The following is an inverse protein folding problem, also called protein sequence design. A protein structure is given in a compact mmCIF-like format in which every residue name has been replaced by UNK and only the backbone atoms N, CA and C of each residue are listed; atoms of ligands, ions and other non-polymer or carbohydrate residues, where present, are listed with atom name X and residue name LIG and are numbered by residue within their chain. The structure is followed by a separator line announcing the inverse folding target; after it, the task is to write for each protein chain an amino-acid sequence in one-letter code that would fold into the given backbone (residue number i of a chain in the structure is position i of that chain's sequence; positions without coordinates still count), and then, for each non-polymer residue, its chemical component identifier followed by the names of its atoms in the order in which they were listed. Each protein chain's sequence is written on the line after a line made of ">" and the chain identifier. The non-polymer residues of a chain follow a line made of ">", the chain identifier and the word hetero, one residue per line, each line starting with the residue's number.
data_IF_241430621789
#
_entry.id   IF_241430621789
#
_cell.length_a   1.000
_cell.length_b   1.000
_cell.length_c   1.000
_cell.angle_alpha   90.00
_cell.angle_beta   90.00
_cell.angle_gamma   90.00
#
_symmetry.space_group_name_H-M   'P 1'
#
loop_
_entity.id
_entity.type
_entity.pdbx_description
1 polymer ?
#
# COMPACT_ATOMS: atom_id res chain seq x y z
N UNK A 1 -10.90 32.53 28.01
CA UNK A 1 -11.04 31.25 28.44
C UNK A 1 -9.57 31.09 27.46
N UNK A 2 -9.84 30.47 26.59
CA UNK A 2 -8.39 29.94 25.67
C UNK A 2 -7.10 30.71 26.14
N UNK A 3 -6.53 31.57 26.40
CA UNK A 3 -5.81 32.54 26.29
C UNK A 3 -5.63 32.31 28.45
N UNK A 4 -6.50 31.82 28.78
CA UNK A 4 -6.57 32.34 30.24
C UNK A 4 -5.85 30.98 30.85
N UNK A 5 -6.74 29.83 30.01
CA UNK A 5 -5.56 27.92 30.25
C UNK A 5 -4.75 28.17 29.76
N UNK A 6 -4.20 28.82 28.92
CA UNK A 6 -2.42 28.92 28.62
C UNK A 6 -1.45 29.59 29.58
N UNK A 7 -2.18 30.80 30.58
CA UNK A 7 -1.47 30.87 31.60
C UNK A 7 -1.48 29.75 32.71
N UNK A 8 -2.70 29.12 32.73
CA UNK A 8 -2.89 28.44 33.81
C UNK A 8 -2.76 26.93 33.86
N UNK A 9 -2.38 26.59 33.24
CA UNK A 9 -2.79 25.13 32.73
C UNK A 9 -2.64 23.70 33.84
N UNK A 10 -3.23 23.66 35.14
CA UNK A 10 -3.51 22.96 36.08
C UNK A 10 -4.92 23.12 36.51
N UNK A 11 -5.63 23.91 36.16
CA UNK A 11 -7.07 24.33 36.26
C UNK A 11 -8.23 23.46 35.85
N UNK A 12 -7.98 22.30 35.99
CA UNK A 12 -9.28 21.30 35.49
C UNK A 12 -10.46 21.85 35.37
N UNK A 13 -11.17 23.04 35.90
CA UNK A 13 -12.61 23.10 35.86
C UNK A 13 -12.98 24.23 34.69
N UNK A 14 -11.73 25.05 34.70
CA UNK A 14 -11.44 26.04 33.39
C UNK A 14 -11.23 24.89 32.20
N UNK A 15 -10.77 23.92 32.40
CA UNK A 15 -10.55 23.16 31.20
C UNK A 15 -11.89 22.47 30.21
N UNK A 16 -12.68 22.25 31.50
CA UNK A 16 -13.35 21.21 31.91
C UNK A 16 -15.06 22.41 30.63
N UNK A 17 -14.71 23.75 30.92
CA UNK A 17 -15.56 24.99 30.82
C UNK A 17 -15.79 24.90 29.28
N UNK A 18 -13.99 25.34 29.01
CA UNK A 18 -13.32 25.72 27.64
C UNK A 18 -13.94 24.42 26.47
N UNK A 19 -13.83 23.35 27.02
CA UNK A 19 -14.23 22.10 26.33
C UNK A 19 -15.32 22.29 26.00
N UNK A 20 -16.23 22.16 26.73
CA UNK A 20 -18.19 22.42 26.79
C UNK A 20 -18.38 23.48 26.00
N UNK A 21 -17.70 24.83 25.91
CA UNK A 21 -18.04 26.12 24.67
C UNK A 21 -17.35 25.56 23.75
N UNK A 22 -16.25 25.31 23.38
CA UNK A 22 -15.79 25.02 22.04
C UNK A 22 -16.52 23.88 21.96
N UNK A 23 -17.13 22.59 22.25
CA UNK A 23 -17.75 21.78 21.65
C UNK A 23 -19.52 22.22 21.24
N UNK A 24 -19.61 23.26 22.18
CA UNK A 24 -20.84 23.78 21.64
C UNK A 24 -20.99 24.53 20.72
N UNK A 25 -19.67 25.27 20.67
CA UNK A 25 -19.42 26.08 19.08
C UNK A 25 -19.27 25.31 17.90
N UNK A 26 -18.61 24.14 18.11
CA UNK A 26 -18.09 23.11 16.81
C UNK A 26 -19.32 23.00 16.81
N UNK A 27 -20.46 22.37 17.47
CA UNK A 27 -21.64 21.47 16.91
C UNK A 27 -22.24 22.97 16.24
N UNK A 28 -22.61 23.85 16.82
CA UNK A 28 -23.49 25.20 16.19
C UNK A 28 -22.71 25.24 15.12
N UNK A 29 -21.64 25.09 14.81
CA UNK A 29 -21.08 25.90 13.07
C UNK A 29 -21.27 24.11 12.45
N UNK A 30 -21.16 23.23 12.68
CA UNK A 30 -21.65 21.93 11.72
C UNK A 30 -23.03 21.86 11.39
N UNK A 31 -24.12 22.28 12.60
CA UNK A 31 -25.10 22.40 12.16
C UNK A 31 -25.94 23.74 11.03
N UNK A 32 -25.09 24.64 11.43
CA UNK A 32 -25.47 25.54 10.53
C UNK A 32 -24.47 25.43 8.77
N UNK A 33 -23.53 24.91 8.92
CA UNK A 33 -23.02 24.13 7.53
C UNK A 33 -23.83 23.09 6.97
N UNK A 34 -24.38 22.45 7.83
CA UNK A 34 -25.46 21.29 7.67
C UNK A 34 -26.42 21.60 7.08
N UNK A 35 -26.90 22.55 7.35
CA UNK A 35 -28.36 23.60 6.82
C UNK A 35 -28.02 24.73 6.08
N UNK A 36 -27.01 24.70 5.43
CA UNK A 36 -26.59 25.80 4.26
C UNK A 36 -26.62 25.39 3.19
N UNK A 37 -25.66 24.03 3.45
CA UNK A 37 -25.66 22.86 1.91
C UNK A 37 -27.23 22.30 1.67
N UNK A 38 -27.59 21.58 2.64
CA UNK A 38 -29.16 21.27 2.94
C UNK A 38 -30.17 22.16 1.97
N UNK A 39 -30.40 23.49 2.19
CA UNK A 39 -31.38 24.28 1.33
C UNK A 39 -30.43 24.19 -0.09
N UNK A 40 -28.93 24.82 -0.22
CA UNK A 40 -29.04 24.59 -2.06
C UNK A 40 -29.09 23.63 -2.41
N UNK A 41 -29.32 22.29 -1.73
CA UNK A 41 -29.63 20.89 -2.42
C UNK A 41 -30.76 21.22 -2.76
N UNK A 42 -31.69 21.77 -1.74
CA UNK A 42 -33.36 21.67 -2.08
C UNK A 42 -33.79 22.32 -3.11
N UNK A 43 -32.90 22.97 -3.10
CA UNK A 43 -33.42 24.16 -4.27
C UNK A 43 -33.03 23.55 -5.60
N UNK A 44 -32.84 22.43 -6.20
CA UNK A 44 -32.03 22.18 -7.40
C UNK A 44 -32.99 20.93 -7.31
N UNK A 45 -33.05 19.71 -6.35
CA UNK A 45 -33.95 18.68 -5.97
C UNK A 45 -34.97 18.11 -7.37
N UNK A 46 -35.63 19.53 -7.38
CA UNK A 46 -36.75 18.85 -8.81
C UNK A 46 -36.67 18.99 -10.08
N UNK A 47 -35.12 20.15 -10.52
CA UNK A 47 -34.93 20.00 -11.86
C UNK A 47 -34.07 19.04 -12.51
N UNK A 48 -33.40 18.37 -12.19
CA UNK A 48 -32.69 16.95 -12.02
C UNK A 48 -31.42 17.38 -12.84
N UNK A 49 -31.23 18.28 -12.48
CA UNK A 49 -29.41 19.21 -12.76
C UNK A 49 -28.37 18.60 -11.60
N UNK A 50 -28.32 16.94 -12.28
CA UNK A 50 -27.12 15.81 -10.87
C UNK A 50 -25.58 17.33 -10.93
N UNK A 51 -25.50 17.78 -12.08
CA UNK A 51 -23.76 17.86 -11.86
C UNK A 51 -24.24 19.47 -11.49
N UNK A 52 -25.41 20.39 -10.55
CA UNK A 52 -25.49 21.02 -9.86
C UNK A 52 -25.10 20.87 -8.35
N UNK A 53 -26.08 19.63 -8.64
CA UNK A 53 -25.94 18.98 -6.90
C UNK A 53 -24.20 18.60 -7.13
N UNK A 54 -23.60 17.98 -7.73
CA UNK A 54 -22.76 17.50 -7.41
C UNK A 54 -21.37 18.89 -7.35
N UNK A 55 -21.70 19.68 -7.80
CA UNK A 55 -21.09 20.89 -7.52
C UNK A 55 -20.77 21.56 -6.15
N UNK A 56 -22.26 21.35 -5.68
CA UNK A 56 -22.39 22.01 -4.32
C UNK A 56 -21.68 20.40 -3.15
N UNK A 57 -22.09 19.90 -3.46
CA UNK A 57 -21.05 18.53 -3.02
C UNK A 57 -19.68 18.50 -2.59
N UNK A 58 -18.99 18.91 -4.15
CA UNK A 58 -18.19 18.59 -4.22
C UNK A 58 -16.88 20.07 -3.57
N UNK A 59 -17.76 20.98 -3.51
CA UNK A 59 -17.62 22.46 -2.49
C UNK A 59 -18.01 22.32 -0.81
N UNK A 60 -18.69 21.73 -0.78
CA UNK A 60 -18.87 21.00 0.86
C UNK A 60 -18.10 19.92 1.46
N UNK A 61 -17.58 19.43 0.33
CA UNK A 61 -16.64 18.75 0.87
C UNK A 61 -14.93 18.91 0.47
N UNK A 62 -14.57 19.84 -0.18
CA UNK A 62 -13.39 20.39 -0.06
C UNK A 62 -13.25 21.34 1.04
N UNK A 63 -14.20 21.90 1.21
CA UNK A 63 -13.80 22.70 2.69
C UNK A 63 -13.11 21.41 3.82
N UNK A 64 -13.76 19.98 3.51
CA UNK A 64 -12.78 19.46 4.72
C UNK A 64 -10.97 18.73 3.98
N UNK A 65 -10.82 19.16 2.42
CA UNK A 65 -9.68 18.21 1.89
C UNK A 65 -8.08 19.41 2.20
N UNK A 66 -8.39 20.94 2.14
CA UNK A 66 -7.36 21.64 2.72
C UNK A 66 -7.53 22.83 3.95
N UNK A 67 -7.42 22.14 5.44
CA UNK A 67 -6.47 22.98 6.47
C UNK A 67 -5.31 22.37 6.18
N UNK A 68 -4.33 21.82 5.01
CA UNK A 68 -2.92 22.20 5.19
C UNK A 68 -2.55 23.45 6.12
N UNK A 69 -2.30 23.61 7.42
CA UNK A 69 -1.97 24.90 7.66
C UNK A 69 -0.33 25.06 6.83
N UNK A 70 -0.18 25.76 5.90
CA UNK A 70 1.33 26.36 5.40
C UNK A 70 2.20 26.67 6.44
N UNK A 71 2.46 25.71 6.55
CA UNK A 71 3.79 25.50 6.74
C UNK A 71 4.32 24.82 5.81
N UNK A 72 5.56 25.36 4.75
CA UNK A 72 5.84 25.39 3.66
C UNK A 72 6.47 24.07 3.58
N UNK A 73 5.85 23.04 2.41
CA UNK A 73 6.01 21.29 3.23
C UNK A 73 7.43 21.62 2.07
N UNK A 74 8.68 21.85 2.83
CA UNK A 74 9.63 21.52 2.37
C UNK A 74 10.07 20.05 2.10
N UNK A 75 9.99 19.71 0.46
CA UNK A 75 10.08 18.61 0.13
C UNK A 75 11.64 17.50 0.74
N UNK A 76 11.38 17.10 1.43
CA UNK A 76 12.78 16.72 1.56
C UNK A 76 13.17 15.86 0.53
N UNK A 77 14.57 16.01 0.30
CA UNK A 77 15.16 14.64 -1.00
C UNK A 77 15.60 13.58 -0.02
N UNK A 78 15.12 12.64 -0.67
CA UNK A 78 15.35 11.28 0.17
C UNK A 78 15.84 10.25 -0.42
N UNK A 79 17.13 9.52 -0.06
CA UNK A 79 17.63 8.54 -1.27
C UNK A 79 16.78 7.38 -1.68
N UNK A 80 15.92 7.02 -0.66
CA UNK A 80 15.00 5.88 -1.00
C UNK A 80 13.45 6.11 -0.62
N UNK A 81 12.42 5.94 -1.24
CA UNK A 81 10.86 5.77 -0.74
C UNK A 81 10.75 4.43 -1.02
N UNK A 82 9.65 4.20 -0.01
CA UNK A 82 8.56 3.60 -0.63
C UNK A 82 7.64 4.05 -0.90
N UNK A 83 7.01 3.52 -2.06
CA UNK A 83 5.87 3.90 -2.89
C UNK A 83 5.11 2.52 -2.77
N UNK A 84 3.81 2.42 -2.49
CA UNK A 84 3.07 1.44 -3.14
C UNK A 84 3.41 -0.15 -2.53
N UNK A 85 4.61 -0.03 -2.01
CA UNK A 85 5.84 -0.97 -1.68
C UNK A 85 6.29 -1.25 -2.61
N UNK A 86 6.21 -0.80 -3.12
CA UNK A 86 8.24 -0.66 -3.99
C UNK A 86 9.21 0.62 -3.58
N UNK A 87 9.94 0.01 -3.56
CA UNK A 87 11.44 0.85 -3.04
C UNK A 87 11.38 1.34 -4.07
N UNK A 88 11.79 2.85 -4.39
CA UNK A 88 12.42 3.35 -5.41
C UNK A 88 13.50 4.40 -4.99
N UNK A 89 14.57 4.53 -5.92
CA UNK A 89 15.70 4.79 -5.39
C UNK A 89 15.77 6.23 -6.16
N UNK A 90 16.44 7.28 -5.78
CA UNK A 90 16.73 8.77 -6.18
C UNK A 90 17.21 8.38 -8.04
N UNK A 91 18.01 7.59 -8.03
CA UNK A 91 18.24 7.20 -9.45
C UNK A 91 17.65 6.30 -10.74
N UNK A 92 16.46 5.71 -10.00
CA UNK A 92 15.69 4.66 -10.54
C UNK A 92 16.59 3.47 -10.39
N UNK A 93 17.47 3.16 -9.49
CA UNK A 93 17.93 2.20 -9.23
C UNK A 93 17.04 1.18 -8.74
N UNK A 94 16.83 -0.19 -9.10
CA UNK A 94 16.31 -1.42 -8.67
C UNK A 94 16.86 -2.07 -7.43
N UNK A 95 18.26 -1.93 -6.98
CA UNK A 95 19.20 -2.41 -6.08
C UNK A 95 18.87 -2.72 -4.77
N UNK A 96 18.31 -1.95 -4.21
CA UNK A 96 17.64 -1.88 -3.06
C UNK A 96 16.25 -2.20 -3.30
N UNK A 97 15.43 -2.17 -4.13
CA UNK A 97 14.77 -3.03 -4.39
C UNK A 97 14.45 -4.66 -4.22
N UNK A 98 15.19 -5.02 -4.79
CA UNK A 98 15.85 -6.21 -5.07
C UNK A 98 16.09 -6.45 -3.56
N UNK A 99 17.19 -5.90 -2.92
CA UNK A 99 17.80 -6.86 -2.23
C UNK A 99 16.50 -6.76 -0.52
N UNK A 100 15.75 -5.77 -0.64
CA UNK A 100 13.95 -5.96 0.34
C UNK A 100 13.43 -6.94 -0.32
N UNK A 101 12.96 -7.23 -1.92
CA UNK A 101 12.53 -8.32 -2.26
C UNK A 101 13.19 -9.31 -1.78
N UNK A 102 14.21 -9.79 -1.86
CA UNK A 102 15.25 -10.97 -1.63
C UNK A 102 14.94 -11.57 -0.08
N UNK A 103 15.23 -10.15 0.59
CA UNK A 103 14.86 -10.61 2.12
C UNK A 103 13.58 -10.73 2.35
N UNK A 104 12.57 -10.57 1.91
CA UNK A 104 11.19 -10.39 2.21
C UNK A 104 11.15 -12.55 1.44
N UNK A 105 11.62 -12.28 0.39
CA UNK A 105 11.20 -14.08 -0.36
C UNK A 105 11.96 -14.57 0.83
N UNK A 106 13.22 -14.81 1.25
CA UNK A 106 14.04 -15.68 2.05
C UNK A 106 12.68 -16.29 3.20
N UNK A 107 12.64 -15.17 4.05
CA UNK A 107 11.29 -14.73 5.15
C UNK A 107 10.31 -15.65 4.99
N UNK A 108 9.79 -15.99 3.43
CA UNK A 108 8.42 -16.41 3.30
C UNK A 108 8.80 -17.88 2.90
N UNK A 109 9.79 -18.63 2.02
CA UNK A 109 10.50 -19.44 1.50
C UNK A 109 10.71 -20.33 3.15
N UNK A 110 11.78 -19.52 4.08
CA UNK A 110 12.01 -20.28 5.19
C UNK A 110 10.83 -20.59 6.15
N UNK A 111 9.49 -20.21 5.91
CA UNK A 111 8.38 -20.60 7.00
C UNK A 111 7.67 -21.75 6.25
N UNK A 112 7.83 -21.16 4.67
CA UNK A 112 7.02 -22.55 3.84
C UNK A 112 7.82 -23.69 4.16
N UNK A 113 9.20 -23.71 3.88
CA UNK A 113 10.40 -25.10 4.57
C UNK A 113 9.82 -25.83 5.84
N UNK A 114 9.37 -25.09 7.01
CA UNK A 114 8.88 -24.82 8.30
C UNK A 114 7.86 -26.11 8.32
N UNK A 115 6.21 -25.48 7.69
CA UNK A 115 5.41 -26.02 7.39
C UNK A 115 5.06 -27.05 6.54
N UNK A 116 5.61 -27.67 5.06
CA UNK A 116 5.90 -28.54 4.33
C UNK A 116 5.88 -29.50 4.48
N UNK A 117 6.42 -29.97 6.02
CA UNK A 117 6.45 -31.26 6.20
C UNK A 117 5.03 -32.08 6.94
N UNK A 118 3.52 -31.15 6.78
CA UNK A 118 2.54 -31.38 7.62
C UNK A 118 1.60 -31.50 5.94
N UNK A 119 1.95 -30.96 4.94
CA UNK A 119 1.40 -29.99 4.04
C UNK A 119 1.23 -31.07 2.89
N UNK A 120 0.22 -31.09 2.40
CA UNK A 120 0.26 -31.95 0.49
C UNK A 120 0.76 -31.33 -0.23
N UNK A 121 1.18 -31.95 -1.57
CA UNK A 121 1.78 -30.99 -2.46
C UNK A 121 0.86 -29.96 -3.33
N UNK A 122 -0.32 -30.67 -2.98
CA UNK A 122 -1.32 -29.39 -3.62
C UNK A 122 -1.57 -28.12 -2.88
N UNK A 123 -1.78 -28.24 -1.58
CA UNK A 123 -1.70 -27.18 -0.69
C UNK A 123 -0.99 -26.59 -0.73
N UNK A 124 0.83 -26.88 -0.97
CA UNK A 124 1.95 -26.46 -1.05
C UNK A 124 1.98 -25.60 -2.15
N UNK A 125 1.97 -26.26 -3.25
CA UNK A 125 1.78 -25.50 -4.24
C UNK A 125 0.82 -23.87 -4.11
N UNK A 126 -0.38 -24.07 -3.99
CA UNK A 126 -1.31 -23.02 -3.62
C UNK A 126 -0.29 -21.62 -2.61
N UNK A 127 0.13 -21.93 -1.68
CA UNK A 127 0.50 -21.30 -0.41
C UNK A 127 1.87 -20.62 -1.61
N UNK A 128 2.57 -21.11 -2.19
CA UNK A 128 3.75 -20.84 -2.82
C UNK A 128 3.40 -19.95 -3.83
N UNK A 129 2.15 -20.22 -4.89
CA UNK A 129 1.80 -18.63 -6.02
C UNK A 129 1.17 -18.10 -4.64
N UNK A 130 0.40 -17.96 -3.64
CA UNK A 130 0.05 -16.86 -3.29
C UNK A 130 0.89 -16.19 -2.35
N UNK A 131 2.39 -16.46 -1.71
CA UNK A 131 2.52 -15.68 -1.11
C UNK A 131 4.36 -15.87 -1.64
N UNK A 132 4.87 -16.23 -2.48
CA UNK A 132 6.18 -15.84 -3.25
C UNK A 132 5.46 -15.45 -4.43
N UNK A 133 5.12 -15.81 -5.67
CA UNK A 133 4.77 -15.83 -7.01
C UNK A 133 3.91 -14.18 -6.89
N UNK A 134 2.74 -14.29 -6.33
CA UNK A 134 2.15 -12.55 -5.96
C UNK A 134 3.16 -11.42 -5.52
N UNK A 135 4.30 -12.19 -4.87
CA UNK A 135 5.07 -10.80 -4.99
C UNK A 135 6.42 -10.38 -5.50
N UNK A 136 6.74 -11.54 -6.57
CA UNK A 136 7.03 -11.00 -7.65
C UNK A 136 6.80 -10.16 -8.94
N UNK A 137 5.31 -10.99 -9.25
CA UNK A 137 4.82 -10.28 -9.93
C UNK A 137 4.43 -8.74 -9.62
N UNK A 138 4.41 -8.63 -8.43
CA UNK A 138 3.36 -7.43 -7.97
C UNK A 138 5.26 -6.11 -8.15
N UNK A 139 4.26 -5.49 -8.90
CA UNK A 139 5.51 -4.15 -9.58
C UNK A 139 6.29 -4.64 -10.75
N UNK A 140 6.29 -5.84 -11.35
CA UNK A 140 7.06 -6.43 -12.02
C UNK A 140 7.57 -5.47 -13.56
N UNK A 141 6.31 -4.58 -13.72
CA UNK A 141 6.56 -3.30 -14.62
C UNK A 141 7.32 -2.29 -13.95
N UNK A 142 7.85 -2.13 -13.06
CA UNK A 142 9.04 -1.24 -12.78
C UNK A 142 10.40 -1.66 -12.29
N UNK A 143 10.40 -2.84 -11.37
CA UNK A 143 11.18 -3.37 -11.81
C UNK A 143 12.24 -5.11 -12.44
N UNK A 144 11.70 -5.11 -13.26
CA UNK A 144 11.25 -6.59 -14.09
C UNK A 144 12.80 -5.71 -15.38
N UNK A 145 13.04 -4.28 -15.49
CA UNK A 145 14.01 -3.74 -16.42
C UNK A 145 14.97 -3.83 -15.64
N UNK A 146 15.15 -4.66 -14.54
CA UNK A 146 16.62 -4.35 -13.40
C UNK A 146 17.87 -4.90 -14.23
N UNK A 147 19.09 -4.91 -13.35
CA UNK A 147 20.15 -5.59 -13.74
C UNK A 147 20.23 -6.68 -14.11
N UNK A 148 20.59 -7.57 -15.23
CA UNK A 148 19.98 -9.09 -15.55
C UNK A 148 20.81 -9.72 -14.39
N UNK A 149 22.23 -9.71 -13.45
CA UNK A 149 22.96 -10.30 -12.60
C UNK A 149 21.59 -10.55 -11.41
N UNK A 150 21.00 -9.19 -11.03
CA UNK A 150 20.19 -9.57 -9.96
C UNK A 150 18.87 -10.27 -9.81
N UNK A 151 18.28 -10.10 -11.03
CA UNK A 151 17.07 -10.95 -11.85
C UNK A 151 18.07 -12.27 -11.35
N UNK A 152 18.82 -12.68 -11.80
CA UNK A 152 19.53 -14.11 -11.99
C UNK A 152 19.39 -14.65 -10.18
N UNK A 153 20.12 -13.57 -9.38
CA UNK A 153 19.77 -14.10 -8.02
C UNK A 153 18.64 -14.21 -7.03
N UNK A 154 17.54 -13.70 -7.94
CA UNK A 154 16.49 -13.73 -7.02
C UNK A 154 15.84 -15.42 -8.27
N UNK A 155 15.82 -15.33 -9.26
CA UNK A 155 15.72 -16.92 -9.74
C UNK A 155 16.25 -17.71 -9.36
N UNK A 156 17.65 -18.12 -9.21
CA UNK A 156 18.55 -18.56 -8.50
C UNK A 156 18.38 -19.02 -7.32
N UNK A 157 17.69 -18.11 -6.40
CA UNK A 157 17.77 -18.15 -5.05
C UNK A 157 15.73 -18.79 -5.24
N UNK A 158 14.83 -18.74 -5.83
CA UNK A 158 13.55 -19.32 -5.75
C UNK A 158 13.94 -20.65 -6.30
N UNK A 159 14.61 -20.91 -7.60
CA UNK A 159 14.50 -22.12 -8.40
C UNK A 159 15.48 -23.31 -7.33
N UNK A 160 16.34 -22.39 -6.85
CA UNK A 160 16.97 -23.57 -5.75
C UNK A 160 16.00 -24.21 -4.62
N UNK A 161 15.31 -23.26 -4.15
CA UNK A 161 14.14 -23.82 -3.51
C UNK A 161 12.75 -25.12 -4.09
N UNK A 162 12.74 -24.61 -5.00
CA UNK A 162 11.73 -25.24 -6.17
C UNK A 162 12.28 -26.53 -6.28
N UNK A 163 13.12 -26.00 -7.15
CA UNK A 163 14.24 -27.28 -7.54
C UNK A 163 14.30 -28.80 -6.40
N UNK A 164 14.91 -28.57 -5.24
CA UNK A 164 14.86 -29.21 -4.15
C UNK A 164 13.76 -29.71 -3.78
N UNK A 165 12.56 -29.14 -3.91
CA UNK A 165 10.80 -29.15 -3.14
C UNK A 165 10.39 -30.18 -4.71
N UNK A 166 10.32 -30.27 -6.01
CA UNK A 166 10.29 -31.10 -6.99
C UNK A 166 11.22 -32.29 -7.00
N UNK A 167 12.37 -32.03 -6.79
CA UNK A 167 12.92 -33.60 -6.93
C UNK A 167 12.79 -34.72 -5.50
N UNK A 168 12.19 -34.03 -4.13
CA UNK A 168 11.90 -34.98 -3.24
C UNK A 168 10.28 -35.41 -3.80
N UNK A 169 9.62 -34.45 -3.88
CA UNK A 169 8.26 -34.80 -4.74
C UNK A 169 7.89 -36.18 -5.80
N UNK A 170 8.84 -35.87 -6.57
CA UNK A 170 9.08 -36.51 -8.10
C UNK A 170 10.05 -37.70 -7.48
N UNK A 171 10.58 -38.31 -6.81
CA UNK A 171 11.39 -39.48 -6.31
C UNK A 171 10.34 -40.19 -6.88
N UNK A 172 10.62 -40.79 -8.07
CA UNK A 172 10.02 -42.26 -8.69
C UNK A 172 8.47 -41.76 -9.81
N UNK A 173 8.45 -40.13 -10.11
CA UNK A 173 7.18 -40.18 -11.47
C UNK A 173 7.58 -39.20 -11.86
N UNK A 174 7.73 -39.13 -13.18
CA UNK A 174 8.10 -38.62 -14.23
C UNK A 174 7.91 -36.82 -13.70
N UNK A 175 8.87 -35.79 -13.91
CA UNK A 175 8.37 -34.38 -13.29
C UNK A 175 7.44 -34.10 -14.71
N UNK A 176 6.66 -32.71 -14.50
CA UNK A 176 6.42 -31.93 -14.98
C UNK A 176 6.81 -31.29 -15.35
N UNK A 177 7.04 -31.00 -16.71
CA UNK A 177 8.07 -29.79 -17.01
C UNK A 177 7.51 -28.35 -16.64
N UNK A 178 7.80 -27.83 -15.69
CA UNK A 178 7.51 -26.89 -15.12
C UNK A 178 8.23 -25.22 -15.11
N UNK A 179 9.78 -25.98 -15.61
CA UNK A 179 10.92 -24.76 -15.66
C UNK A 179 10.38 -24.33 -17.04
N UNK A 180 9.33 -24.77 -17.82
CA UNK A 180 8.70 -23.91 -18.68
C UNK A 180 8.39 -21.97 -18.14
N UNK A 181 7.41 -22.01 -16.87
CA UNK A 181 6.42 -21.19 -16.61
C UNK A 181 7.50 -20.27 -15.89
N UNK A 182 8.54 -20.70 -14.94
CA UNK A 182 9.37 -19.97 -14.03
C UNK A 182 10.47 -18.90 -15.23
N UNK A 183 10.87 -19.84 -16.16
CA UNK A 183 11.54 -19.00 -17.34
C UNK A 183 10.70 -17.98 -18.05
N UNK A 184 9.76 -18.19 -17.99
CA UNK A 184 8.92 -16.99 -19.03
C UNK A 184 8.44 -16.18 -18.30
N UNK A 185 8.06 -15.90 -16.80
CA UNK A 185 8.09 -15.10 -15.70
C UNK A 185 9.33 -14.01 -15.46
N UNK A 186 10.24 -14.96 -15.76
CA UNK A 186 11.72 -14.14 -15.42
C UNK A 186 12.72 -13.17 -16.44
N UNK A 187 12.45 -14.43 -17.79
CA UNK A 187 13.30 -13.71 -18.87
C UNK A 187 12.15 -12.61 -19.95
N UNK A 188 12.59 -11.90 -20.24
CA UNK A 188 11.76 -10.74 -20.50
C UNK A 188 11.83 -11.71 -22.11
N UNK A 189 10.98 -11.92 -22.67
CA UNK A 189 10.44 -11.50 -24.03
C UNK A 189 10.97 -11.13 -24.80
N UNK A 190 12.48 -11.45 -25.66
CA UNK A 190 12.80 -10.75 -26.90
C UNK A 190 11.54 -10.00 -27.73
N UNK A 191 11.21 -8.88 -28.03
CA UNK A 191 10.16 -8.51 -29.24
C UNK A 191 11.25 -8.72 -30.49
N UNK A 192 10.55 -9.28 -31.44
CA UNK A 192 11.18 -9.46 -32.51
C UNK A 192 10.93 -8.19 -32.77
#
# INVERSE_FOLDING_TARGET
>A
MKKELLKNPENRNLEQEYKRYRNRVTSLIKTAKANFYKRQIDNYSGTGDSKHIWNVINQATNDLKIKTNSEEFVIQQKETVTYLGVVVDKHIRWDSHIEYLKKKLRYVLSKIKHIKTFLQPKQLKIIYHALVESHLTYGIIAWGAANKTCLNDIAISNNCSITKWQYKIYAGKSTPDYNFSINMALVPKKRL
#
